data_IF_002007027953
#
_entry.id   IF_002007027953
#
_cell.length_a   1.000
_cell.length_b   1.000
_cell.length_c   1.000
_cell.angle_alpha   90.00
_cell.angle_beta   90.00
_cell.angle_gamma   90.00
#
_symmetry.space_group_name_H-M   'P 1'
#
loop_
_entity.id
_entity.type
_entity.pdbx_description
1 polymer ?
#
# COMPACT_ATOMS: atom_id res chain seq x y z
N UNK A 1 43.68 -34.57 -11.41
CA UNK A 1 43.32 -33.19 -11.29
C UNK A 1 42.26 -32.91 -11.90
N UNK A 2 41.47 -32.21 -11.40
CA UNK A 2 40.01 -31.15 -11.48
C UNK A 2 40.88 -30.51 -12.49
N UNK A 3 40.17 -29.68 -14.11
CA UNK A 3 40.78 -29.21 -14.94
C UNK A 3 40.54 -27.73 -14.58
N UNK A 4 39.79 -27.43 -13.47
CA UNK A 4 39.17 -26.08 -13.12
C UNK A 4 40.05 -25.67 -11.90
N UNK A 5 41.06 -26.26 -11.28
CA UNK A 5 41.58 -25.57 -9.98
C UNK A 5 43.21 -25.62 -9.96
N UNK A 6 43.98 -25.02 -9.33
CA UNK A 6 45.21 -24.77 -9.97
C UNK A 6 46.52 -26.08 -9.22
N UNK A 7 47.44 -26.02 -8.46
CA UNK A 7 48.17 -26.92 -7.92
C UNK A 7 48.31 -26.94 -6.39
N UNK A 8 47.67 -25.32 -6.17
CA UNK A 8 47.22 -24.78 -4.69
C UNK A 8 45.51 -25.14 -3.88
N UNK A 9 45.16 -25.33 -5.35
CA UNK A 9 43.69 -25.74 -5.08
C UNK A 9 42.96 -24.53 -5.12
N UNK A 10 43.21 -23.65 -5.99
CA UNK A 10 42.45 -21.71 -6.04
C UNK A 10 41.40 -22.73 -7.34
N UNK A 11 40.52 -21.87 -7.53
CA UNK A 11 39.93 -21.55 -9.01
C UNK A 11 40.84 -21.29 -9.82
N UNK A 12 40.61 -21.95 -10.83
CA UNK A 12 41.56 -20.68 -12.28
C UNK A 12 40.97 -19.71 -12.86
N UNK A 13 39.41 -19.87 -12.98
CA UNK A 13 38.49 -18.80 -12.73
C UNK A 13 37.16 -18.69 -11.89
N UNK A 14 36.65 -17.47 -10.78
CA UNK A 14 35.69 -17.31 -10.35
C UNK A 14 36.05 -16.12 -10.30
N UNK A 15 34.72 -15.86 -11.05
CA UNK A 15 34.35 -14.44 -11.73
C UNK A 15 33.81 -13.14 -10.49
N UNK A 16 32.96 -13.48 -9.40
CA UNK A 16 32.65 -13.16 -8.26
C UNK A 16 32.91 -13.03 -7.10
N UNK A 17 34.03 -13.76 -7.10
CA UNK A 17 34.72 -14.47 -5.84
C UNK A 17 34.40 -14.60 -4.79
N UNK A 18 33.50 -15.76 -4.78
CA UNK A 18 32.88 -16.01 -4.28
C UNK A 18 33.30 -17.79 -3.41
N UNK A 19 34.33 -18.18 -4.05
CA UNK A 19 35.03 -19.67 -3.40
C UNK A 19 34.41 -20.75 -4.11
N UNK A 20 33.70 -20.34 -5.48
CA UNK A 20 33.15 -21.56 -6.26
C UNK A 20 33.76 -21.40 -7.64
N UNK A 21 34.22 -22.28 -7.88
CA UNK A 21 34.86 -22.00 -9.16
C UNK A 21 33.64 -22.10 -10.43
N UNK A 22 33.89 -21.13 -11.37
CA UNK A 22 32.72 -20.70 -12.56
C UNK A 22 32.43 -21.71 -13.53
N UNK A 23 32.84 -22.93 -13.29
CA UNK A 23 32.71 -24.29 -14.33
C UNK A 23 31.52 -25.28 -12.94
N UNK A 24 31.59 -24.79 -11.81
CA UNK A 24 30.96 -25.46 -10.65
C UNK A 24 29.76 -24.72 -10.14
N UNK A 25 29.67 -23.45 -10.73
CA UNK A 25 28.64 -22.57 -10.38
C UNK A 25 27.08 -23.03 -10.92
N UNK A 26 25.98 -23.41 -9.93
CA UNK A 26 24.86 -23.34 -10.33
C UNK A 26 23.88 -22.21 -9.86
N UNK A 27 23.82 -21.88 -11.18
CA UNK A 27 22.69 -20.95 -11.49
C UNK A 27 21.21 -20.84 -11.10
N UNK A 28 20.95 -19.71 -9.99
CA UNK A 28 19.39 -19.54 -9.12
C UNK A 28 19.47 -18.90 -8.24
N UNK A 29 17.40 -19.02 -8.21
CA UNK A 29 18.00 -17.98 -6.80
C UNK A 29 18.68 -18.30 -5.51
N UNK A 30 19.65 -17.56 -4.99
CA UNK A 30 20.19 -17.81 -3.94
C UNK A 30 19.40 -16.88 -2.52
N UNK A 31 18.63 -16.22 -2.67
CA UNK A 31 17.55 -15.34 -1.58
C UNK A 31 16.85 -16.47 -0.47
N UNK A 32 17.70 -16.84 0.50
CA UNK A 32 16.61 -17.79 1.42
C UNK A 32 14.84 -17.65 1.41
N UNK A 33 14.45 -15.87 1.09
CA UNK A 33 13.45 -15.63 1.85
C UNK A 33 12.58 -15.49 0.08
N UNK A 34 13.25 -15.95 -1.17
CA UNK A 34 12.46 -15.98 -2.42
C UNK A 34 11.56 -17.45 -2.55
N UNK A 35 10.44 -17.58 -3.01
CA UNK A 35 9.52 -18.62 -3.30
C UNK A 35 9.89 -20.09 -4.31
N UNK A 36 10.85 -19.38 -4.92
CA UNK A 36 11.86 -20.40 -5.92
C UNK A 36 13.39 -20.30 -5.36
N UNK A 37 13.50 -20.40 -3.82
CA UNK A 37 14.89 -20.18 -3.61
C UNK A 37 15.49 -21.73 -3.98
N UNK A 38 16.76 -22.28 -4.68
CA UNK A 38 17.62 -22.95 -5.03
C UNK A 38 18.80 -23.41 -3.46
N UNK A 39 18.58 -23.87 -2.57
CA UNK A 39 19.64 -24.60 -1.52
C UNK A 39 20.85 -24.71 -2.27
N UNK A 40 20.83 -25.47 -3.82
CA UNK A 40 22.07 -25.81 -4.53
C UNK A 40 22.80 -24.50 -5.52
N UNK A 41 21.81 -23.72 -5.81
CA UNK A 41 22.36 -22.43 -6.19
C UNK A 41 23.79 -21.84 -5.65
N UNK A 42 24.66 -21.32 -6.25
CA UNK A 42 25.76 -20.47 -5.90
C UNK A 42 25.89 -19.60 -6.70
N UNK A 43 25.16 -19.20 -7.69
CA UNK A 43 25.08 -18.36 -8.44
C UNK A 43 24.52 -17.63 -8.48
N UNK A 44 23.47 -16.46 -8.36
CA UNK A 44 22.28 -15.29 -8.39
C UNK A 44 22.44 -15.02 -10.16
N UNK A 45 21.47 -15.94 -10.56
CA UNK A 45 20.94 -15.35 -11.95
C UNK A 45 19.57 -14.15 -11.99
N UNK A 46 19.47 -13.41 -10.75
CA UNK A 46 18.13 -12.90 -10.88
C UNK A 46 16.86 -13.06 -11.20
N UNK A 47 16.46 -14.38 -11.03
CA UNK A 47 15.30 -15.47 -11.38
C UNK A 47 14.39 -15.29 -9.83
N UNK A 48 15.26 -15.17 -8.68
CA UNK A 48 14.35 -14.93 -7.77
C UNK A 48 12.83 -14.26 -7.72
N UNK A 49 12.08 -14.98 -7.08
CA UNK A 49 10.58 -14.62 -7.27
C UNK A 49 10.04 -14.63 -5.63
N UNK A 50 9.79 -13.46 -5.42
CA UNK A 50 8.93 -13.20 -3.63
C UNK A 50 7.77 -12.95 -3.43
N UNK A 51 7.05 -12.88 -5.23
CA UNK A 51 5.72 -12.96 -5.38
C UNK A 51 4.71 -14.37 -5.28
N UNK A 52 5.44 -15.49 -6.16
CA UNK A 52 4.41 -16.55 -6.31
C UNK A 52 4.85 -17.60 -5.52
N UNK A 53 5.00 -17.35 -4.26
CA UNK A 53 4.98 -18.46 -3.38
C UNK A 53 4.00 -19.60 -3.45
N UNK A 54 3.94 -20.31 -4.53
CA UNK A 54 2.73 -21.80 -5.05
C UNK A 54 2.27 -22.74 -3.78
N UNK A 55 1.42 -22.61 -2.78
CA UNK A 55 1.41 -23.14 -1.89
C UNK A 55 0.73 -23.31 -0.24
N UNK A 56 0.95 -21.81 0.07
CA UNK A 56 -0.17 -21.41 1.61
C UNK A 56 -0.99 -20.62 1.07
N UNK A 57 -1.85 -20.28 1.36
CA UNK A 57 -2.84 -19.67 1.53
C UNK A 57 -2.37 -18.02 1.12
N UNK A 58 -2.18 -17.18 -0.34
CA UNK A 58 -1.40 -16.28 -0.23
C UNK A 58 -2.08 -14.95 0.54
N UNK A 59 -1.62 -15.42 1.82
CA UNK A 59 -2.19 -14.25 2.69
C UNK A 59 -0.91 -13.05 2.38
N UNK A 60 -2.05 -12.73 1.62
CA UNK A 60 -1.22 -11.34 0.87
C UNK A 60 -1.79 -10.09 1.51
N UNK A 61 -0.87 -8.84 2.06
CA UNK A 61 -1.37 -7.61 1.45
C UNK A 61 -2.46 -7.50 0.64
N UNK A 62 -3.47 -6.85 0.65
CA UNK A 62 -4.55 -6.99 -0.72
C UNK A 62 -5.01 -5.13 0.30
N UNK A 63 -6.27 -5.39 -1.29
CA UNK A 63 -7.07 -4.06 -1.20
C UNK A 63 -8.72 -5.18 -0.79
N UNK A 64 -9.75 -4.83 -0.54
CA UNK A 64 -10.52 -5.00 -0.25
C UNK A 64 -11.68 -3.50 -0.38
N UNK A 65 -12.73 -4.04 -1.20
CA UNK A 65 -13.86 -2.81 -1.77
C UNK A 65 -14.59 -3.54 -1.19
N UNK A 66 -15.58 -2.79 0.00
CA UNK A 66 -16.99 -2.84 0.03
C UNK A 66 -17.88 -1.67 0.03
N UNK A 67 -19.56 -2.68 -0.75
CA UNK A 67 -20.20 -1.20 -0.81
C UNK A 67 -20.81 -1.41 -0.02
N UNK A 68 -20.63 0.28 0.54
CA UNK A 68 -21.57 0.72 1.83
C UNK A 68 -23.05 0.96 1.44
N UNK A 69 -22.89 1.69 0.97
CA UNK A 69 -24.65 1.82 0.41
C UNK A 69 -25.01 2.24 -1.36
N UNK A 70 -25.83 2.06 -1.85
CA UNK A 70 -26.34 2.64 -3.66
C UNK A 70 -27.22 3.61 -3.04
N UNK A 71 -27.63 5.11 -4.12
CA UNK A 71 -28.03 5.67 -3.61
C UNK A 71 -29.14 5.36 -4.89
N UNK A 72 -30.29 5.92 -5.02
CA UNK A 72 -31.49 5.63 -5.68
C UNK A 72 -32.04 6.58 -5.96
N UNK A 73 -32.06 7.77 -5.00
CA UNK A 73 -32.68 9.02 -4.88
C UNK A 73 -32.21 9.66 -4.19
N UNK A 74 -32.41 11.11 -3.97
CA UNK A 74 -32.06 12.43 -3.51
C UNK A 74 -30.83 12.60 -3.88
N UNK A 75 -29.58 13.61 -3.30
CA UNK A 75 -29.01 13.91 -3.90
C UNK A 75 -27.36 13.10 -4.18
N UNK A 76 -27.96 11.87 -3.62
CA UNK A 76 -27.06 11.36 -4.03
C UNK A 76 -27.26 10.45 -5.15
N UNK A 77 -28.22 10.47 -5.52
CA UNK A 77 -29.08 9.58 -6.68
C UNK A 77 -28.12 9.01 -8.17
N UNK A 78 -28.03 7.88 -7.89
CA UNK A 78 -26.98 7.36 -9.33
C UNK A 78 -25.42 7.17 -8.44
N UNK A 79 -25.02 7.49 -7.78
CA UNK A 79 -23.81 7.18 -6.67
C UNK A 79 -23.71 6.06 -5.78
N UNK A 80 -22.35 5.56 -5.91
CA UNK A 80 -22.36 4.65 -5.58
C UNK A 80 -21.33 5.07 -3.96
N UNK A 81 -21.38 4.14 -2.52
CA UNK A 81 -20.67 4.57 -1.67
C UNK A 81 -20.02 3.82 -1.33
N UNK A 82 -18.16 3.03 -1.43
CA UNK A 82 -17.76 2.75 -1.19
C UNK A 82 -16.88 2.51 -0.23
N UNK A 83 -16.09 1.38 0.58
CA UNK A 83 -14.80 1.58 1.80
C UNK A 83 -13.78 0.77 0.87
N UNK A 84 -12.67 0.88 1.48
CA UNK A 84 -11.31 0.68 0.58
C UNK A 84 -10.98 -0.08 2.13
N UNK A 85 -10.54 -1.09 1.83
CA UNK A 85 -9.61 -1.38 3.33
C UNK A 85 -8.51 -2.14 2.54
N UNK A 86 -7.02 -1.98 3.47
CA UNK A 86 -6.12 -2.93 3.11
C UNK A 86 -5.99 -3.50 3.86
N UNK A 87 -6.35 -5.21 3.31
CA UNK A 87 -5.87 -6.24 4.42
C UNK A 87 -4.74 -7.11 4.64
N UNK A 88 -4.54 -6.85 5.91
CA UNK A 88 -2.58 -6.98 6.81
C UNK A 88 -2.60 -8.44 6.85
N UNK A 89 -1.39 -9.52 7.12
CA UNK A 89 -1.21 -10.88 6.93
C UNK A 89 -1.53 -11.58 8.30
N UNK A 90 -0.99 -10.18 9.54
CA UNK A 90 -0.93 -10.62 10.84
C UNK A 90 -1.58 -9.86 11.84
N UNK A 91 -1.77 -9.92 12.89
CA UNK A 91 -3.10 -9.63 13.93
C UNK A 91 -2.42 -8.39 14.65
N UNK A 92 -0.77 -8.23 14.57
CA UNK A 92 0.21 -7.39 14.96
C UNK A 92 0.31 -6.67 13.58
N UNK A 93 0.24 -6.14 12.11
CA UNK A 93 0.37 -5.54 11.42
C UNK A 93 -0.06 -4.09 11.67
N UNK A 94 0.54 -3.77 11.23
CA UNK A 94 -0.08 -1.91 11.43
C UNK A 94 0.40 -1.12 10.23
N UNK A 95 -0.50 -0.65 9.62
CA UNK A 95 -0.54 0.37 8.44
C UNK A 95 -0.31 1.86 9.09
N UNK A 96 0.99 2.60 9.18
CA UNK A 96 1.18 3.66 9.42
C UNK A 96 1.34 5.03 8.67
N UNK A 97 1.18 4.26 7.50
CA UNK A 97 1.14 5.66 6.52
C UNK A 97 0.26 4.85 5.26
N UNK A 98 0.11 5.91 4.45
CA UNK A 98 0.00 5.62 2.87
C UNK A 98 0.12 6.95 2.29
N UNK A 99 0.89 6.75 1.09
CA UNK A 99 2.24 7.95 0.22
C UNK A 99 1.87 7.61 -1.11
N UNK A 100 2.46 8.63 -1.48
CA UNK A 100 3.13 8.90 -2.60
C UNK A 100 4.17 9.56 -3.00
N UNK A 101 5.05 9.46 -4.09
CA UNK A 101 6.50 10.01 -4.31
C UNK A 101 6.47 9.66 -5.91
N UNK A 102 7.51 10.36 -6.46
CA UNK A 102 8.30 10.86 -7.64
C UNK A 102 8.16 9.42 -8.95
N UNK A 103 8.29 8.30 -7.97
CA UNK A 103 8.93 7.46 -8.25
C UNK A 103 7.53 6.27 -8.91
N UNK A 104 6.58 6.30 -6.89
CA UNK A 104 5.39 5.44 -7.60
C UNK A 104 4.42 6.56 -6.74
N UNK A 105 3.62 6.77 -7.77
CA UNK A 105 2.68 7.84 -7.40
C UNK A 105 1.47 7.22 -6.80
N UNK A 106 0.66 7.77 -5.74
CA UNK A 106 -0.26 7.01 -5.10
C UNK A 106 -1.68 7.87 -6.23
N UNK A 107 -2.59 7.37 -6.93
CA UNK A 107 -3.68 7.91 -7.11
C UNK A 107 -4.79 6.59 -7.37
N UNK A 108 -6.14 7.65 -6.49
CA UNK A 108 -7.49 7.23 -6.51
C UNK A 108 -8.29 8.24 -7.05
N UNK A 109 -8.77 7.45 -8.15
CA UNK A 109 -9.99 7.99 -8.78
C UNK A 109 -11.20 7.43 -9.16
N UNK A 110 -12.48 8.44 -9.16
CA UNK A 110 -13.55 8.09 -9.79
C UNK A 110 -13.98 8.85 -10.81
N UNK A 111 -14.53 7.93 -12.27
CA UNK A 111 -15.31 8.62 -13.32
C UNK A 111 -15.97 9.63 -12.86
N UNK A 112 -16.85 9.42 -11.88
CA UNK A 112 -17.99 10.76 -11.27
C UNK A 112 -17.33 11.44 -10.27
N UNK A 113 -16.37 11.53 -10.13
CA UNK A 113 -15.74 12.48 -9.04
C UNK A 113 -16.12 12.02 -8.15
N UNK A 114 -15.86 12.38 -6.32
CA UNK A 114 -16.11 12.61 -5.30
C UNK A 114 -17.07 13.22 -4.63
N UNK A 115 -17.88 12.82 -3.81
CA UNK A 115 -19.36 13.57 -3.16
C UNK A 115 -18.45 14.49 -2.19
N UNK A 116 -18.59 15.22 -1.77
CA UNK A 116 -18.16 16.18 -0.34
C UNK A 116 -19.51 17.11 -0.51
N UNK A 117 -19.78 17.03 0.84
CA UNK A 117 -20.74 17.79 1.53
C UNK A 117 -20.20 19.20 1.68
N UNK A 118 -20.81 20.09 1.63
CA UNK A 118 -20.69 21.63 2.41
C UNK A 118 -20.39 21.54 3.92
N UNK A 119 -20.32 20.79 4.95
CA UNK A 119 -20.34 20.48 5.94
C UNK A 119 -19.22 18.94 6.24
N UNK A 120 -18.77 18.60 5.26
CA UNK A 120 -17.75 17.74 5.16
C UNK A 120 -16.14 17.64 5.59
N UNK A 121 -15.23 16.59 5.36
CA UNK A 121 -13.70 16.95 5.78
C UNK A 121 -13.58 15.33 4.51
N UNK A 122 -12.44 15.99 4.07
CA UNK A 122 -11.34 14.91 3.80
C UNK A 122 -10.80 14.12 4.52
N UNK A 123 -10.85 14.01 6.22
CA UNK A 123 -10.40 13.41 7.24
C UNK A 123 -11.94 12.91 8.01
N UNK A 124 -12.00 11.31 7.89
CA UNK A 124 -12.91 10.93 8.66
C UNK A 124 -13.33 11.19 10.16
N UNK A 125 -12.43 11.25 10.97
CA UNK A 125 -12.01 11.97 12.31
C UNK A 125 -13.20 13.29 12.45
N UNK A 126 -13.27 14.22 11.81
CA UNK A 126 -14.14 15.80 10.95
C UNK A 126 -15.06 15.46 10.92
N UNK A 127 -15.75 14.40 10.38
CA UNK A 127 -17.35 14.32 9.89
C UNK A 127 -17.81 13.73 11.18
N UNK A 128 -18.57 14.84 12.12
CA UNK A 128 -19.46 14.26 13.83
C UNK A 128 -20.90 13.90 13.36
N UNK A 129 -20.67 12.51 13.49
CA UNK A 129 -21.87 11.42 13.26
C UNK A 129 -23.13 12.79 13.97
N UNK A 130 -22.93 13.60 14.72
CA UNK A 130 -23.97 13.98 15.69
C UNK A 130 -25.13 14.97 14.43
N UNK A 131 -24.13 15.53 13.45
CA UNK A 131 -25.03 16.24 12.13
C UNK A 131 -25.45 15.09 11.32
N UNK A 132 -25.57 14.31 11.24
CA UNK A 132 -26.23 13.10 10.23
C UNK A 132 -27.69 13.09 10.46
N UNK A 133 -28.02 13.33 11.29
CA UNK A 133 -29.81 13.60 11.85
C UNK A 133 -30.31 14.74 11.01
N UNK A 134 -29.07 15.84 10.87
CA UNK A 134 -29.64 16.97 10.03
C UNK A 134 -29.70 17.10 8.73
N UNK A 135 -28.18 16.70 8.11
CA UNK A 135 -27.99 16.34 7.34
C UNK A 135 -27.68 15.06 7.06
N UNK A 136 -28.46 13.97 6.54
CA UNK A 136 -28.19 12.53 6.22
C UNK A 136 -27.14 12.54 5.37
N UNK A 137 -27.05 13.62 4.21
CA UNK A 137 -25.96 12.70 3.26
C UNK A 137 -24.42 13.04 3.10
N UNK A 138 -24.30 14.33 4.69
CA UNK A 138 -22.93 13.84 5.49
C UNK A 138 -22.56 12.48 5.61
N UNK A 139 -23.18 11.70 6.40
CA UNK A 139 -22.97 10.30 6.70
C UNK A 139 -21.93 9.25 5.69
N UNK A 140 -22.45 10.25 3.82
CA UNK A 140 -21.19 9.33 2.95
C UNK A 140 -20.45 10.31 2.22
N UNK A 141 -20.31 11.60 2.90
CA UNK A 141 -18.95 12.40 2.46
C UNK A 141 -17.83 11.71 2.31
N UNK A 142 -17.20 12.21 1.19
CA UNK A 142 -15.87 11.38 0.66
C UNK A 142 -14.86 11.76 1.89
N UNK A 143 -14.15 10.60 1.98
CA UNK A 143 -13.01 10.90 3.30
C UNK A 143 -11.84 10.21 3.09
N UNK A 144 -10.12 10.13 3.57
CA UNK A 144 -9.75 9.52 3.80
C UNK A 144 -9.06 9.41 5.42
N UNK A 145 -8.54 7.93 5.49
CA UNK A 145 -8.39 7.54 6.79
C UNK A 145 -7.48 6.39 6.94
N UNK A 146 -6.80 6.00 8.07
CA UNK A 146 -5.99 5.35 8.45
C UNK A 146 -6.97 4.41 9.90
N UNK A 147 -7.54 3.53 9.70
CA UNK A 147 -8.07 2.58 11.32
C UNK A 147 -9.51 3.11 11.57
N UNK A 148 -9.79 4.83 11.81
CA UNK A 148 -10.76 5.02 11.86
C UNK A 148 -11.78 5.57 11.21
N UNK A 149 -12.95 5.72 11.03
CA UNK A 149 -14.29 5.85 10.61
C UNK A 149 -15.38 6.57 10.84
N UNK A 150 -14.86 7.68 11.59
CA UNK A 150 -15.54 8.92 12.24
C UNK A 150 -14.56 9.49 13.69
N UNK A 151 -15.36 10.82 14.19
CA UNK A 151 -14.54 10.94 15.29
C UNK A 151 -13.71 10.06 16.17
N UNK A 152 -12.88 10.40 16.66
CA UNK A 152 -11.87 9.61 17.52
C UNK A 152 -12.35 9.84 18.57
N UNK A 153 -12.29 8.63 19.55
CA UNK A 153 -13.00 8.89 20.93
C UNK A 153 -11.38 8.94 22.02
N UNK A 154 -11.49 8.96 23.08
CA UNK A 154 -10.49 9.20 23.62
C UNK A 154 -9.39 7.90 24.11
N UNK A 155 -8.51 7.83 23.58
CA UNK A 155 -7.47 7.15 23.40
C UNK A 155 -7.34 6.44 21.83
N UNK A 156 -7.90 6.91 21.24
CA UNK A 156 -7.79 6.46 19.62
C UNK A 156 -6.62 7.77 18.99
N UNK A 157 -5.97 7.81 17.68
CA UNK A 157 -5.07 8.26 17.47
C UNK A 157 -6.09 8.93 16.36
N UNK A 158 -4.57 10.20 15.95
CA UNK A 158 -5.62 11.03 14.96
C UNK A 158 -4.83 10.43 13.42
N UNK A 159 -5.59 11.04 12.08
CA UNK A 159 -5.09 10.76 11.27
C UNK A 159 -4.61 12.21 10.85
N UNK A 160 -3.35 12.21 10.16
CA UNK A 160 -3.14 13.42 9.55
C UNK A 160 -2.50 13.70 7.99
N UNK A 161 -2.78 14.49 7.20
CA UNK A 161 -2.71 14.75 5.50
C UNK A 161 -1.35 16.02 5.78
N UNK A 162 0.01 14.96 5.49
CA UNK A 162 1.29 15.43 6.03
C UNK A 162 1.48 15.80 4.07
N UNK A 163 2.16 16.85 3.49
CA UNK A 163 2.88 16.68 2.24
C UNK A 163 3.83 17.89 2.68
N UNK A 164 4.96 17.75 1.66
CA UNK A 164 6.19 18.80 1.23
C UNK A 164 5.17 20.09 1.45
N UNK A 165 6.18 21.45 1.83
CA UNK A 165 5.20 22.71 1.84
C UNK A 165 5.12 23.07 0.10
N UNK A 166 3.81 23.02 0.16
CA UNK A 166 2.87 23.56 -1.44
C UNK A 166 2.24 21.96 -1.76
N UNK A 167 2.58 20.62 -1.25
CA UNK A 167 2.47 19.55 -1.84
C UNK A 167 1.21 19.01 -1.18
N UNK A 168 0.22 20.10 -0.35
CA UNK A 168 -1.12 19.49 0.36
C UNK A 168 -2.31 19.90 -0.83
N UNK A 169 -1.68 20.14 -2.30
CA UNK A 169 -2.66 20.23 -3.31
C UNK A 169 -3.80 19.30 -3.52
N UNK A 170 -3.49 17.93 -3.28
CA UNK A 170 -4.11 16.69 -3.52
C UNK A 170 -5.42 17.11 -2.52
N UNK A 171 -5.36 17.68 -0.96
CA UNK A 171 -6.50 17.66 -0.50
C UNK A 171 -7.56 18.60 -1.03
N UNK A 172 -7.22 19.95 -1.39
CA UNK A 172 -7.91 21.01 -2.22
C UNK A 172 -8.78 20.35 -2.91
N UNK A 173 -7.70 19.50 -4.26
CA UNK A 173 -8.44 18.76 -5.64
C UNK A 173 -9.77 17.72 -5.34
N UNK A 174 -9.29 17.10 -4.00
CA UNK A 174 -10.05 16.14 -2.72
C UNK A 174 -11.51 16.69 -2.79
N UNK A 175 -11.16 17.28 -2.11
CA UNK A 175 -12.40 18.09 -1.70
C UNK A 175 -13.41 19.02 -2.40
N UNK A 176 -12.94 19.62 -3.53
CA UNK A 176 -13.50 19.75 -4.73
C UNK A 176 -13.68 18.61 -5.74
N UNK A 177 -13.72 17.56 -4.95
CA UNK A 177 -14.64 16.41 -5.98
C UNK A 177 -13.50 15.51 -7.12
N UNK A 178 -11.96 15.85 -7.65
CA UNK A 178 -11.05 15.57 -8.41
C UNK A 178 -10.52 14.35 -7.62
N UNK A 179 -9.87 13.83 -8.50
CA UNK A 179 -9.04 12.34 -8.15
C UNK A 179 -7.62 13.21 -6.75
N UNK A 180 -7.44 12.04 -6.04
CA UNK A 180 -6.77 12.44 -4.94
C UNK A 180 -4.83 11.84 -6.30
N UNK A 181 -3.99 12.30 -6.17
CA UNK A 181 -2.40 12.19 -6.34
C UNK A 181 -1.60 12.59 -6.01
N UNK A 182 -0.66 11.52 -4.86
CA UNK A 182 0.31 12.15 -3.93
C UNK A 182 1.39 11.46 -5.01
N UNK A 183 2.35 12.15 -5.20
CA UNK A 183 3.38 12.25 -5.84
C UNK A 183 4.80 12.69 -4.84
N UNK A 184 4.02 13.50 -3.78
CA UNK A 184 4.81 13.56 -3.02
C UNK A 184 4.38 14.04 -1.46
N UNK A 185 3.29 13.09 -1.21
CA UNK A 185 2.68 13.34 0.34
C UNK A 185 2.04 12.40 0.72
N UNK A 186 1.58 12.73 2.15
CA UNK A 186 1.11 11.29 2.90
C UNK A 186 0.25 11.61 3.81
N UNK A 187 -0.76 10.40 3.94
CA UNK A 187 -1.33 9.91 5.15
C UNK A 187 -0.54 9.08 6.17
N UNK A 188 -1.12 10.56 7.29
CA UNK A 188 -0.07 9.68 8.50
C UNK A 188 -0.86 9.09 9.46
N UNK A 189 -0.78 8.14 10.11
CA UNK A 189 -1.49 7.46 11.32
C UNK A 189 -0.29 8.20 13.04
N UNK A 190 -0.81 9.03 13.52
CA UNK A 190 -0.37 8.97 14.84
C UNK A 190 -0.42 8.24 16.09
N UNK A 191 0.70 7.89 16.12
CA UNK A 191 0.74 6.86 17.29
C UNK A 191 0.99 7.65 18.51
N UNK A 192 0.26 7.12 19.67
CA UNK A 192 0.38 8.14 21.28
C UNK A 192 1.41 7.92 21.77
#
# INVERSE_FOLDING_TARGET
PEDYVDCAGECLSDADADGVCDELEMSGCTASNACNYDPLATDEDGSCDFCSCANDEIIAYGLEIDTVAVHEDGDLAGMTTYRFYVTTVAEDDFVSAVYGNDLDTLTLASDSGWYQHPFGSHLAQNNDPAFFETFPELAYDSWVTIGVDGPTVAGENLVNAVGAPGAEGWVAEFESGEAIVMDDACLLYTSP
#
